data_IF_998020824277
#
_entry.id   IF_998020824277
#
_cell.length_a   1.000
_cell.length_b   1.000
_cell.length_c   1.000
_cell.angle_alpha   90.00
_cell.angle_beta   90.00
_cell.angle_gamma   90.00
#
_symmetry.space_group_name_H-M   'P 1'
#
loop_
_entity.id
_entity.type
_entity.pdbx_description
1 polymer ?
#
# COMPACT_ATOMS: atom_id res chain seq x y z
N UNK A 1 23.79 -26.01 -0.65
CA UNK A 1 23.23 -24.77 -0.25
C UNK A 1 21.52 -25.55 -0.31
N UNK A 2 20.72 -25.17 0.56
CA UNK A 2 19.35 -25.68 0.73
C UNK A 2 18.78 -25.56 -0.35
N UNK A 3 17.37 -25.90 -0.93
CA UNK A 3 16.84 -26.11 -1.68
C UNK A 3 16.12 -24.34 -2.05
N UNK A 4 15.70 -23.80 -0.61
CA UNK A 4 15.26 -22.52 -0.46
C UNK A 4 15.97 -21.49 -0.47
N UNK A 5 17.58 -21.46 -0.82
CA UNK A 5 18.47 -20.59 -0.75
C UNK A 5 18.65 -20.65 -2.50
N UNK A 6 18.65 -21.36 -3.19
CA UNK A 6 18.59 -21.60 -4.49
C UNK A 6 17.57 -20.90 -5.45
N UNK A 7 16.55 -21.26 -4.94
CA UNK A 7 14.99 -20.30 -5.18
C UNK A 7 15.17 -18.84 -5.14
N UNK A 8 16.00 -18.89 -4.07
CA UNK A 8 15.79 -17.06 -3.62
C UNK A 8 16.76 -16.01 -4.31
N UNK A 9 18.09 -17.29 -4.86
CA UNK A 9 19.78 -16.68 -5.64
C UNK A 9 18.60 -16.81 -6.99
N UNK A 10 18.08 -17.22 -7.51
CA UNK A 10 17.23 -17.37 -8.79
C UNK A 10 16.52 -16.31 -9.00
N UNK A 11 15.19 -15.82 -8.00
CA UNK A 11 14.50 -14.70 -8.30
C UNK A 11 15.54 -13.79 -8.13
N UNK A 12 16.31 -13.86 -7.40
CA UNK A 12 16.71 -12.08 -7.34
C UNK A 12 17.91 -11.84 -8.30
N UNK A 13 18.25 -13.26 -9.05
CA UNK A 13 19.32 -12.43 -10.56
C UNK A 13 18.28 -11.92 -11.44
N UNK A 14 16.84 -13.53 -11.60
CA UNK A 14 16.09 -12.57 -12.73
C UNK A 14 14.93 -11.47 -12.40
N UNK A 15 15.02 -10.90 -11.19
CA UNK A 15 14.31 -9.53 -10.66
C UNK A 15 15.33 -8.53 -11.18
N UNK A 16 16.63 -8.35 -10.74
CA UNK A 16 17.71 -7.67 -10.92
C UNK A 16 17.53 -7.64 -12.72
N UNK A 17 18.01 -8.57 -13.41
CA UNK A 17 17.92 -8.46 -14.91
C UNK A 17 16.47 -7.97 -15.67
N UNK A 18 15.73 -8.44 -14.86
CA UNK A 18 14.36 -7.49 -15.31
C UNK A 18 14.33 -5.89 -15.14
N UNK A 19 14.78 -5.57 -13.72
CA UNK A 19 14.57 -4.02 -13.45
C UNK A 19 15.59 -3.85 -14.27
N UNK A 20 16.90 -3.91 -14.69
CA UNK A 20 17.71 -3.39 -15.68
C UNK A 20 17.42 -3.31 -16.92
N UNK A 21 16.66 -4.51 -17.68
CA UNK A 21 16.24 -4.44 -18.93
C UNK A 21 15.16 -3.66 -19.11
N UNK A 22 14.49 -3.70 -18.47
CA UNK A 22 12.82 -2.65 -18.48
C UNK A 22 13.13 -1.15 -18.21
N UNK A 23 14.37 -1.38 -17.23
CA UNK A 23 14.39 0.33 -17.09
C UNK A 23 15.29 0.98 -18.16
N UNK A 24 16.25 0.13 -18.50
CA UNK A 24 17.18 0.90 -20.16
C UNK A 24 16.41 0.50 -21.53
N UNK A 25 15.93 -0.91 -21.88
CA UNK A 25 15.49 -1.18 -22.92
C UNK A 25 14.19 -1.16 -23.43
N UNK A 26 13.50 -1.62 -22.33
CA UNK A 26 11.48 -2.02 -22.97
C UNK A 26 10.45 -0.84 -22.39
N UNK A 27 11.06 -0.79 -21.04
CA UNK A 27 10.20 0.57 -20.51
C UNK A 27 8.76 0.27 -20.42
N UNK A 28 8.58 -0.79 -19.98
CA UNK A 28 7.31 -1.30 -20.06
C UNK A 28 6.38 -1.22 -18.49
N UNK A 29 5.47 -0.51 -18.41
CA UNK A 29 4.89 -0.48 -17.21
C UNK A 29 4.06 -1.11 -16.85
N UNK A 30 3.86 -2.35 -17.21
CA UNK A 30 3.31 -3.36 -16.86
C UNK A 30 4.19 -4.26 -16.01
N UNK A 31 5.18 -4.72 -16.63
CA UNK A 31 6.41 -5.15 -16.65
C UNK A 31 6.61 -4.62 -15.24
N UNK A 32 7.12 -3.37 -15.37
CA UNK A 32 7.72 -2.29 -13.65
C UNK A 32 6.48 -2.73 -12.94
N UNK A 33 5.42 -2.38 -13.00
CA UNK A 33 4.34 -2.56 -12.21
C UNK A 33 4.22 -4.25 -11.40
N UNK A 34 4.56 -5.43 -12.13
CA UNK A 34 4.89 -6.63 -11.80
C UNK A 34 6.34 -6.76 -11.00
N UNK A 35 7.12 -6.27 -11.73
CA UNK A 35 8.80 -6.30 -10.44
C UNK A 35 8.14 -5.58 -9.58
N UNK A 36 7.29 -4.12 -9.41
CA UNK A 36 7.43 -3.79 -7.99
C UNK A 36 7.02 -4.72 -6.99
N UNK A 37 5.81 -5.20 -7.40
CA UNK A 37 4.74 -6.22 -6.36
C UNK A 37 5.65 -7.14 -6.21
N UNK A 38 6.40 -7.96 -6.58
CA UNK A 38 7.19 -8.90 -6.54
C UNK A 38 8.23 -8.55 -5.57
N UNK A 39 9.05 -7.36 -6.23
CA UNK A 39 10.22 -7.26 -5.23
C UNK A 39 9.06 -6.92 -4.19
N UNK A 40 8.00 -6.03 -3.58
CA UNK A 40 7.76 -5.66 -2.51
C UNK A 40 7.34 -7.12 -1.43
N UNK A 41 6.66 -7.89 -2.14
CA UNK A 41 6.47 -9.36 -1.80
C UNK A 41 7.36 -10.16 -1.08
N UNK A 42 8.82 -10.35 -2.11
CA UNK A 42 9.72 -11.13 -1.77
C UNK A 42 10.44 -10.63 -0.88
N UNK A 43 11.10 -9.55 -0.83
CA UNK A 43 12.11 -8.93 -0.09
C UNK A 43 11.48 -7.74 0.69
N UNK A 44 10.33 -7.58 1.46
CA UNK A 44 9.11 -7.18 2.23
C UNK A 44 9.19 -8.49 3.12
N UNK A 45 8.95 -9.89 2.98
CA UNK A 45 8.83 -10.95 3.26
C UNK A 45 10.21 -11.41 4.29
N UNK A 46 11.44 -10.77 3.50
CA UNK A 46 12.50 -11.39 3.77
C UNK A 46 12.65 -10.07 5.03
N UNK A 47 12.68 -9.19 4.99
CA UNK A 47 12.96 -7.99 6.21
C UNK A 47 11.81 -7.91 6.82
N UNK A 48 10.53 -8.40 7.09
CA UNK A 48 9.77 -8.76 7.54
C UNK A 48 9.77 -10.19 8.47
N UNK A 49 10.78 -10.92 8.62
CA UNK A 49 11.16 -12.25 9.23
C UNK A 49 11.74 -11.47 10.27
N UNK A 50 12.66 -10.48 10.08
CA UNK A 50 13.63 -9.52 11.04
C UNK A 50 12.72 -8.37 11.74
N UNK A 51 12.00 -7.76 11.43
CA UNK A 51 10.94 -6.78 11.99
C UNK A 51 9.79 -7.68 12.32
N UNK A 52 9.25 -8.65 12.01
CA UNK A 52 8.33 -9.20 12.92
C UNK A 52 8.39 -10.65 13.04
N UNK A 53 9.24 -10.74 13.88
CA UNK A 53 9.89 -12.68 13.79
C UNK A 53 8.65 -13.45 14.66
N UNK A 54 7.73 -12.49 15.75
CA UNK A 54 6.55 -13.21 16.12
C UNK A 54 5.34 -13.86 15.15
N UNK A 55 5.36 -12.60 13.83
CA UNK A 55 4.97 -12.75 13.21
C UNK A 55 4.96 -14.18 11.54
N UNK A 56 4.00 -14.42 11.10
CA UNK A 56 3.94 -15.75 9.90
C UNK A 56 3.49 -15.28 8.34
N UNK A 57 3.83 -16.07 7.38
CA UNK A 57 3.77 -16.03 6.09
C UNK A 57 3.17 -14.26 5.43
N UNK A 58 1.68 -13.91 5.35
CA UNK A 58 1.09 -12.64 4.80
C UNK A 58 1.69 -11.09 5.51
N UNK A 59 1.76 -11.27 7.10
CA UNK A 59 1.83 -10.21 8.34
C UNK A 59 3.40 -9.78 7.88
N UNK A 60 4.46 -10.62 7.58
CA UNK A 60 5.55 -10.67 7.60
C UNK A 60 5.91 -10.00 6.43
N UNK A 61 5.44 -10.49 5.32
CA UNK A 61 5.63 -9.48 3.54
C UNK A 61 4.99 -8.11 3.83
N UNK A 62 3.62 -8.16 4.30
CA UNK A 62 3.09 -6.87 4.95
C UNK A 62 4.30 -5.81 5.42
N UNK A 63 4.16 -6.16 6.86
CA UNK A 63 4.97 -5.03 7.90
C UNK A 63 6.19 -4.86 7.20
N UNK A 64 7.37 -6.35 6.24
CA UNK A 64 8.50 -5.73 5.78
C UNK A 64 8.47 -4.74 4.51
N UNK A 65 7.54 -4.65 4.05
CA UNK A 65 6.70 -4.13 2.46
C UNK A 65 6.75 -2.84 3.28
N UNK A 66 6.26 -2.31 3.81
CA UNK A 66 6.03 -1.42 4.44
C UNK A 66 6.94 -0.28 4.69
N UNK A 67 7.93 -1.42 5.51
CA UNK A 67 9.37 -0.57 6.04
C UNK A 67 10.21 -0.69 4.53
N UNK A 68 9.84 -1.15 3.66
CA UNK A 68 10.80 -1.23 2.60
C UNK A 68 10.46 0.04 1.91
N UNK A 69 9.19 0.36 1.36
CA UNK A 69 8.55 2.00 1.24
C UNK A 69 9.16 2.75 2.48
N UNK A 70 9.02 2.64 3.19
CA UNK A 70 9.54 3.51 4.24
C UNK A 70 11.40 4.03 3.88
N UNK A 71 12.33 2.84 3.78
CA UNK A 71 13.67 2.79 3.56
C UNK A 71 13.83 3.51 2.11
N UNK A 72 12.79 3.29 1.09
CA UNK A 72 12.62 4.05 -0.23
C UNK A 72 12.90 5.24 -0.23
N UNK A 73 11.65 5.78 0.61
CA UNK A 73 11.60 7.12 0.36
C UNK A 73 12.81 7.69 1.34
N UNK A 74 13.07 7.31 2.43
CA UNK A 74 14.30 8.13 3.64
C UNK A 74 15.53 7.85 2.11
N UNK A 75 16.11 6.74 1.40
CA UNK A 75 17.14 6.62 0.62
C UNK A 75 16.98 7.49 -0.65
N UNK A 76 15.74 7.43 -1.03
CA UNK A 76 15.57 9.16 -2.20
C UNK A 76 16.04 10.38 -1.71
N UNK A 77 15.35 10.40 -0.45
CA UNK A 77 15.42 11.46 0.16
C UNK A 77 16.90 11.92 0.05
N UNK A 78 17.71 11.14 0.71
CA UNK A 78 19.11 11.28 0.91
C UNK A 78 20.07 11.15 -0.23
N UNK A 79 19.30 10.67 -1.79
CA UNK A 79 20.18 10.39 -2.99
C UNK A 79 19.83 12.34 -3.62
N UNK A 80 18.55 12.81 -3.29
CA UNK A 80 17.98 13.98 -3.74
C UNK A 80 18.95 15.05 -3.26
N UNK A 81 19.23 15.16 -1.60
CA UNK A 81 20.01 16.14 -1.26
C UNK A 81 21.49 16.02 -1.41
N UNK A 82 21.94 14.86 -1.61
CA UNK A 82 23.49 14.54 -1.63
C UNK A 82 23.90 14.23 -3.25
N UNK A 83 22.69 14.22 -4.15
CA UNK A 83 22.92 13.91 -5.38
C UNK A 83 22.17 14.49 -6.30
N UNK A 84 21.91 13.34 -7.52
CA UNK A 84 20.40 13.55 -8.44
C UNK A 84 19.72 12.63 -8.52
N UNK A 85 18.26 12.63 -8.07
CA UNK A 85 17.35 11.44 -8.33
C UNK A 85 17.57 11.44 -10.02
N UNK A 86 18.50 10.86 -10.41
CA UNK A 86 18.76 10.14 -12.02
C UNK A 86 17.68 8.33 -12.26
N UNK A 87 17.74 8.31 -13.32
CA UNK A 87 17.53 6.78 -13.67
C UNK A 87 18.54 5.94 -13.13
N UNK A 88 20.07 6.14 -13.44
CA UNK A 88 20.72 5.34 -12.91
C UNK A 88 21.01 5.10 -11.35
N UNK A 89 20.58 6.66 -10.49
CA UNK A 89 20.68 5.99 -9.34
C UNK A 89 19.88 5.90 -8.31
N UNK A 90 18.24 5.57 -8.94
CA UNK A 90 16.97 5.25 -8.86
C UNK A 90 17.09 3.51 -9.36
N UNK A 91 17.97 3.01 -10.15
CA UNK A 91 18.14 1.31 -10.33
C UNK A 91 19.08 0.86 -9.59
N UNK A 92 20.23 1.97 -8.89
CA UNK A 92 21.06 1.21 -8.23
C UNK A 92 20.39 1.19 -6.99
N UNK A 93 19.61 1.79 -6.08
CA UNK A 93 19.11 1.78 -4.90
C UNK A 93 18.13 0.80 -5.04
N UNK A 94 17.16 0.43 -6.25
CA UNK A 94 16.40 -0.83 -6.55
C UNK A 94 17.70 -2.00 -6.24
N UNK A 95 18.87 -1.96 -6.91
CA UNK A 95 19.69 -3.05 -6.97
C UNK A 95 20.25 -3.51 -5.84
N UNK A 96 19.91 -2.91 -5.03
CA UNK A 96 20.54 -2.56 -3.63
C UNK A 96 19.45 -3.20 -2.63
N UNK A 97 18.35 -3.30 -2.91
CA UNK A 97 17.21 -3.77 -2.14
C UNK A 97 17.84 -5.35 -1.63
N UNK A 98 17.63 -6.12 -3.14
CA UNK A 98 17.98 -8.06 -2.45
C UNK A 98 19.37 -7.55 -1.45
N UNK A 99 20.26 -7.16 -1.38
CA UNK A 99 21.67 -7.77 -0.43
C UNK A 99 21.10 -7.06 0.36
N UNK A 100 20.72 -6.06 1.00
CA UNK A 100 19.90 -5.49 2.37
C UNK A 100 19.07 -6.27 3.07
N UNK A 101 18.00 -6.80 2.21
CA UNK A 101 17.29 -7.69 2.59
C UNK A 101 17.54 -9.15 2.62
N UNK A 102 18.46 -9.53 2.03
CA UNK A 102 19.53 -10.65 2.24
C UNK A 102 19.99 -10.59 3.97
N UNK A 103 20.58 -9.60 3.89
CA UNK A 103 21.83 -9.07 5.32
C UNK A 103 20.81 -8.74 6.69
N UNK A 104 19.77 -8.53 6.54
CA UNK A 104 18.50 -8.28 7.21
C UNK A 104 18.12 -9.66 7.71
N UNK A 105 17.59 -10.32 6.62
CA UNK A 105 16.79 -11.72 6.76
C UNK A 105 17.90 -12.64 7.45
N UNK A 106 19.24 -12.58 7.14
CA UNK A 106 20.17 -13.98 8.16
C UNK A 106 20.89 -13.09 9.54
N UNK A 107 20.13 -12.07 9.56
CA UNK A 107 20.12 -11.61 11.27
C UNK A 107 18.73 -11.90 12.22
N UNK A 108 17.49 -12.77 11.02
CA UNK A 108 16.14 -12.62 11.82
C UNK A 108 16.37 -13.77 12.72
N UNK A 109 16.11 -13.75 14.00
CA UNK A 109 15.80 -14.80 15.25
C UNK A 109 14.96 -15.99 14.85
N UNK A 110 15.14 -16.76 15.32
CA UNK A 110 14.16 -18.24 15.23
C UNK A 110 12.74 -17.90 14.86
N UNK A 111 12.28 -18.05 14.38
CA UNK A 111 10.48 -17.60 14.19
C UNK A 111 9.87 -18.38 15.06
N UNK A 112 9.01 -17.80 16.26
CA UNK A 112 8.34 -18.03 17.26
C UNK A 112 5.89 -18.51 16.12
N UNK A 113 5.91 -19.84 16.36
CA UNK A 113 4.71 -20.43 15.90
C UNK A 113 3.40 -19.23 16.23
N UNK A 114 3.48 -18.27 16.12
CA UNK A 114 2.67 -17.13 16.57
C UNK A 114 1.70 -16.64 15.07
N UNK A 115 1.04 -17.56 14.03
CA UNK A 115 0.52 -17.47 13.59
C UNK A 115 -1.32 -15.87 13.18
N UNK A 116 -1.00 -14.87 12.78
CA UNK A 116 -2.15 -14.21 13.04
C UNK A 116 -3.10 -14.14 12.22
N UNK A 117 -2.61 -14.15 10.84
CA UNK A 117 -3.59 -14.09 9.52
C UNK A 117 -3.76 -15.23 9.47
N UNK A 118 -3.45 -16.66 8.90
CA UNK A 118 -3.28 -17.78 8.56
C UNK A 118 -3.16 -18.68 9.60
N UNK A 119 -3.45 -18.91 10.74
CA UNK A 119 -4.67 -19.62 10.99
C UNK A 119 -5.42 -20.25 10.75
N UNK A 120 -5.37 -20.39 9.75
CA UNK A 120 -6.39 -21.25 8.89
C UNK A 120 -6.97 -22.60 9.19
N UNK A 121 -6.66 -22.87 10.50
CA UNK A 121 -7.73 -24.30 10.43
C UNK A 121 -8.31 -24.39 8.98
N UNK A 122 -8.91 -25.30 8.68
CA UNK A 122 -8.94 -25.53 7.04
C UNK A 122 -10.98 -25.05 7.33
N UNK A 123 -11.17 -24.03 7.35
CA UNK A 123 -12.32 -23.81 7.61
C UNK A 123 -12.91 -23.86 6.03
N UNK A 124 -14.31 -24.64 6.35
CA UNK A 124 -14.51 -25.06 4.52
C UNK A 124 -15.49 -23.47 4.83
N UNK A 125 -15.82 -22.53 3.91
CA UNK A 125 -15.98 -21.41 4.12
C UNK A 125 -17.95 -21.27 3.53
N UNK A 126 -18.41 -20.98 4.20
CA UNK A 126 -19.88 -21.24 3.93
C UNK A 126 -20.52 -20.68 2.62
N UNK A 127 -21.11 -21.26 2.17
CA UNK A 127 -21.59 -21.01 0.83
C UNK A 127 -22.40 -19.36 0.93
N UNK A 128 -22.86 -19.39 1.81
CA UNK A 128 -23.69 -17.92 2.37
C UNK A 128 -22.67 -16.78 2.44
N UNK A 129 -21.42 -17.01 3.32
CA UNK A 129 -20.29 -16.52 3.11
C UNK A 129 -19.40 -15.90 1.78
N UNK A 130 -19.50 -17.05 0.92
CA UNK A 130 -19.21 -16.68 -0.30
C UNK A 130 -19.82 -16.06 -1.05
N UNK A 131 -21.06 -16.36 -1.08
CA UNK A 131 -21.81 -15.29 -1.91
C UNK A 131 -22.19 -13.93 -1.14
N UNK A 132 -22.09 -13.62 -0.01
CA UNK A 132 -22.00 -12.35 0.63
C UNK A 132 -20.97 -11.83 0.34
N UNK A 133 -19.67 -12.25 0.27
CA UNK A 133 -18.16 -12.08 -0.46
C UNK A 133 -18.06 -11.32 -1.49
N UNK A 134 -18.87 -12.41 -2.79
CA UNK A 134 -18.86 -12.19 -4.19
C UNK A 134 -20.08 -11.12 -4.56
N UNK A 135 -21.00 -10.57 -3.44
CA UNK A 135 -22.08 -9.62 -3.64
C UNK A 135 -21.47 -8.42 -3.31
N UNK A 136 -20.95 -8.02 -2.25
CA UNK A 136 -20.23 -7.29 -1.75
C UNK A 136 -19.11 -6.31 -2.69
N UNK A 137 -18.34 -7.73 -3.48
CA UNK A 137 -17.32 -7.67 -4.63
C UNK A 137 -18.08 -6.64 -5.65
N UNK A 138 -19.27 -7.18 -6.06
CA UNK A 138 -19.61 -6.82 -7.19
C UNK A 138 -20.29 -5.42 -6.96
N UNK A 139 -21.02 -5.52 -5.69
CA UNK A 139 -21.79 -3.87 -5.28
C UNK A 139 -20.53 -3.03 -5.20
N UNK A 140 -19.30 -2.98 -4.72
CA UNK A 140 -18.39 -2.28 -4.81
C UNK A 140 -18.08 -1.72 -6.63
N UNK A 141 -17.52 -2.83 -6.97
CA UNK A 141 -17.03 -2.92 -8.15
C UNK A 141 -18.28 -1.68 -9.57
N UNK A 142 -19.46 -2.33 -8.63
CA UNK A 142 -20.90 -1.13 -9.24
C UNK A 142 -20.20 0.17 -9.02
N UNK A 143 -19.89 0.43 -7.61
CA UNK A 143 -19.69 1.71 -7.44
C UNK A 143 -18.95 2.47 -8.34
N UNK A 144 -17.15 1.64 -8.06
CA UNK A 144 -16.31 2.22 -8.53
C UNK A 144 -16.49 2.58 -10.37
N UNK A 145 -17.38 1.66 -10.92
CA UNK A 145 -18.27 1.97 -12.40
C UNK A 145 -18.85 2.98 -12.29
N UNK A 146 -19.63 3.67 -11.73
CA UNK A 146 -20.18 4.58 -11.12
C UNK A 146 -19.25 6.42 -11.19
N UNK A 147 -18.35 5.88 -10.61
CA UNK A 147 -17.51 6.85 -10.69
C UNK A 147 -16.37 7.22 -11.22
N UNK A 148 -16.19 6.10 -12.30
CA UNK A 148 -15.29 6.21 -12.97
C UNK A 148 -15.95 6.59 -14.61
N UNK A 149 -17.01 6.98 -14.59
CA UNK A 149 -18.04 7.15 -15.78
C UNK A 149 -18.38 8.89 -15.12
N UNK A 150 -18.17 9.14 -13.67
CA UNK A 150 -18.93 10.72 -13.71
C UNK A 150 -17.23 11.40 -13.84
N UNK A 151 -17.31 12.07 -14.64
CA UNK A 151 -16.56 13.47 -14.80
C UNK A 151 -16.81 14.52 -14.71
N UNK A 152 -15.85 14.95 -13.61
CA UNK A 152 -16.08 16.38 -12.97
C UNK A 152 -14.37 17.19 -13.80
N UNK A 153 -15.08 18.11 -14.64
CA UNK A 153 -14.06 18.76 -15.39
C UNK A 153 -14.13 20.20 -14.91
N UNK A 154 -15.20 20.82 -14.38
CA UNK A 154 -15.20 22.13 -13.74
C UNK A 154 -14.46 22.13 -11.97
N UNK A 155 -14.52 23.33 -11.82
CA UNK A 155 -14.13 23.73 -10.56
C UNK A 155 -15.68 23.39 -9.48
N UNK A 156 -15.57 22.57 -8.35
CA UNK A 156 -16.57 22.52 -7.51
C UNK A 156 -16.24 22.65 -6.10
N UNK A 157 -17.30 22.76 -5.17
CA UNK A 157 -16.43 22.65 -3.50
C UNK A 157 -16.51 21.35 -3.20
N UNK A 158 -17.15 20.27 -3.83
CA UNK A 158 -16.71 19.03 -3.22
C UNK A 158 -17.22 18.50 -4.31
N UNK A 159 -16.71 16.73 -4.20
CA UNK A 159 -16.89 16.13 -5.42
C UNK A 159 -18.17 14.98 -4.59
N UNK A 160 -18.51 15.40 -3.88
CA UNK A 160 -20.07 15.00 -3.55
C UNK A 160 -21.02 15.52 -3.77
N UNK A 161 -21.02 16.47 -4.41
CA UNK A 161 -22.01 17.14 -5.07
C UNK A 161 -22.24 16.66 -6.30
N UNK A 162 -21.53 16.33 -7.13
CA UNK A 162 -21.12 16.25 -8.67
C UNK A 162 -21.64 14.02 -8.50
N UNK A 163 -20.87 13.69 -7.50
CA UNK A 163 -21.27 12.31 -7.97
C UNK A 163 -22.88 12.08 -7.60
N UNK A 164 -23.31 10.76 -8.86
CA UNK A 164 -24.60 9.73 -8.34
C UNK A 164 -24.99 9.44 -7.65
N UNK A 165 -26.12 9.51 -6.90
CA UNK A 165 -26.56 9.05 -5.58
C UNK A 165 -26.60 7.53 -5.68
N UNK A 166 -26.69 7.24 -6.84
CA UNK A 166 -26.48 5.74 -7.29
C UNK A 166 -25.04 5.11 -6.73
N UNK A 167 -24.44 5.68 -6.81
CA UNK A 167 -22.75 5.13 -5.52
C UNK A 167 -23.42 4.99 -4.52
N UNK A 168 -23.99 5.56 -3.91
CA UNK A 168 -24.32 4.94 -2.38
C UNK A 168 -25.17 4.46 -2.44
N UNK A 169 -26.44 3.65 -3.25
CA UNK A 169 -27.16 2.43 -3.20
C UNK A 169 -26.42 1.03 -3.58
N UNK A 170 -25.33 1.16 -3.91
CA UNK A 170 -23.94 0.27 -4.19
C UNK A 170 -22.98 0.18 -2.87
N UNK A 171 -22.40 1.29 -2.65
CA UNK A 171 -21.76 0.90 -1.13
C UNK A 171 -22.29 1.08 -0.15
N UNK A 172 -23.28 1.43 0.13
CA UNK A 172 -24.13 1.25 1.46
C UNK A 172 -24.31 -0.28 1.75
N UNK A 173 -25.07 -0.92 0.83
CA UNK A 173 -25.11 -2.37 0.88
C UNK A 173 -23.87 -2.87 1.39
N UNK A 174 -22.82 -2.59 0.40
CA UNK A 174 -21.92 -3.54 0.01
C UNK A 174 -20.90 -3.00 1.26
N UNK A 175 -20.84 -1.87 2.18
CA UNK A 175 -20.71 -1.86 3.45
C UNK A 175 -21.12 -2.78 4.26
N UNK A 176 -22.34 -2.83 4.06
CA UNK A 176 -23.24 -3.35 5.13
C UNK A 176 -22.56 -5.32 5.07
N UNK A 177 -22.53 -5.61 3.83
CA UNK A 177 -22.26 -6.93 4.17
C UNK A 177 -21.00 -7.46 4.43
N UNK A 178 -19.54 -6.16 3.96
CA UNK A 178 -18.55 -5.79 4.71
C UNK A 178 -18.70 -6.49 6.28
N UNK A 179 -19.73 -5.38 6.40
CA UNK A 179 -19.84 -5.28 8.25
C UNK A 179 -20.14 -6.59 8.83
N UNK A 180 -21.31 -7.25 8.36
CA UNK A 180 -21.75 -8.62 8.39
C UNK A 180 -21.03 -9.67 8.41
N UNK A 181 -19.96 -10.08 7.76
CA UNK A 181 -19.07 -10.88 7.46
C UNK A 181 -18.01 -10.75 8.65
N UNK A 182 -17.66 -9.24 9.30
CA UNK A 182 -16.88 -9.10 10.11
C UNK A 182 -16.98 -9.35 11.48
N UNK A 183 -18.72 -9.01 11.80
CA UNK A 183 -18.85 -9.24 12.64
C UNK A 183 -19.00 -11.15 13.69
N UNK A 184 -19.40 -11.70 11.85
CA UNK A 184 -19.23 -12.90 12.36
C UNK A 184 -17.71 -13.61 12.45
N UNK A 185 -16.60 -12.84 11.90
CA UNK A 185 -15.73 -13.03 12.08
C UNK A 185 -14.48 -14.06 12.14
N UNK A 186 -15.50 -15.36 11.11
CA UNK A 186 -14.61 -16.61 10.77
C UNK A 186 -13.60 -16.26 9.75
N UNK A 187 -14.10 -15.03 8.88
CA UNK A 187 -13.45 -15.59 6.86
C UNK A 187 -12.88 -14.31 6.93
N UNK A 188 -11.74 -14.11 7.94
CA UNK A 188 -10.92 -13.22 8.21
C UNK A 188 -9.84 -13.19 6.83
N UNK A 189 -9.40 -13.76 6.08
CA UNK A 189 -8.41 -13.91 4.82
C UNK A 189 -9.32 -13.45 3.51
N UNK A 190 -11.09 -13.26 3.42
CA UNK A 190 -11.89 -12.52 2.35
C UNK A 190 -12.07 -10.84 3.34
N UNK A 191 -12.23 -10.93 4.23
CA UNK A 191 -12.65 -9.72 5.04
C UNK A 191 -11.84 -8.89 4.63
N UNK A 192 -10.75 -8.82 5.08
CA UNK A 192 -9.29 -7.62 4.83
C UNK A 192 -9.54 -7.70 3.11
N UNK A 193 -9.11 -7.98 2.22
CA UNK A 193 -9.29 -7.90 0.67
C UNK A 193 -10.80 -6.64 0.78
N UNK A 194 -11.82 -7.22 0.92
CA UNK A 194 -12.85 -6.77 1.17
C UNK A 194 -12.96 -5.16 1.72
N UNK A 195 -12.45 -5.35 2.63
CA UNK A 195 -12.12 -3.63 3.67
C UNK A 195 -10.90 -2.73 2.42
N UNK A 196 -10.04 -3.76 2.11
CA UNK A 196 -9.68 -3.06 1.61
C UNK A 196 -9.97 -2.39 0.34
N UNK A 197 -10.69 -3.10 -0.87
CA UNK A 197 -10.92 -2.69 -2.11
C UNK A 197 -12.23 -1.37 -1.49
N UNK A 198 -13.16 -2.03 -0.34
CA UNK A 198 -14.28 -0.72 0.00
C UNK A 198 -13.02 0.74 0.13
N UNK A 199 -12.44 0.96 1.10
CA UNK A 199 -11.27 1.65 1.43
C UNK A 199 -11.11 2.35 -0.01
N UNK A 200 -10.59 1.49 -0.81
CA UNK A 200 -9.94 2.36 -2.22
C UNK A 200 -11.32 2.91 -2.74
N UNK A 201 -12.40 1.97 -2.48
CA UNK A 201 -13.78 2.52 -3.15
C UNK A 201 -14.57 4.41 -2.34
N UNK A 202 -14.11 4.49 -1.51
CA UNK A 202 -14.12 5.72 -0.47
C UNK A 202 -12.93 6.64 -0.92
N UNK A 203 -11.63 6.27 -0.97
CA UNK A 203 -10.79 7.02 -0.79
C UNK A 203 -10.58 7.75 -2.10
N UNK A 204 -10.65 7.02 -3.58
CA UNK A 204 -10.78 6.72 -4.65
C UNK A 204 -11.49 7.45 -5.47
N UNK A 205 -12.62 7.91 -5.32
CA UNK A 205 -13.62 8.63 -5.07
C UNK A 205 -13.54 10.09 -5.95
N UNK A 206 -13.01 10.92 -5.56
CA UNK A 206 -12.37 12.39 -5.92
C UNK A 206 -11.06 11.45 -7.11
N UNK A 207 -10.34 10.59 -7.11
CA UNK A 207 -9.13 10.46 -8.22
C UNK A 207 -9.78 9.75 -9.40
N UNK A 208 -10.97 9.21 -9.25
CA UNK A 208 -11.66 8.69 -10.06
C UNK A 208 -12.73 9.34 -10.97
N UNK A 209 -13.25 10.16 -10.03
CA UNK A 209 -14.08 11.21 -10.73
C UNK A 209 -13.47 12.60 -11.90
N UNK A 210 -12.23 13.02 -10.98
CA UNK A 210 -11.47 14.00 -11.90
C UNK A 210 -10.17 13.22 -12.66
N UNK A 211 -10.72 13.50 -13.95
CA UNK A 211 -9.93 12.91 -15.06
C UNK A 211 -8.34 14.01 -14.99
N UNK A 212 -8.43 14.91 -14.87
CA UNK A 212 -7.41 15.89 -14.90
C UNK A 212 -6.34 15.98 -13.68
N UNK A 213 -6.94 15.76 -12.64
CA UNK A 213 -6.24 16.03 -11.11
C UNK A 213 -7.66 16.30 -10.05
N UNK A 214 -7.54 16.01 -8.73
CA UNK A 214 -8.23 16.63 -8.00
C UNK A 214 -7.28 18.00 -6.74
N UNK A 215 -8.20 19.02 -6.83
CA UNK A 215 -7.11 19.82 -5.79
C UNK A 215 -6.10 20.79 -6.81
N UNK A 216 -5.88 22.03 -6.48
CA UNK A 216 -4.40 22.73 -6.82
C UNK A 216 -3.06 22.25 -6.90
N UNK A 217 -2.85 21.56 -5.71
CA UNK A 217 -1.45 21.08 -4.73
C UNK A 217 -0.96 19.94 -5.65
N UNK A 218 -1.80 19.22 -6.16
CA UNK A 218 -1.63 17.71 -7.71
C UNK A 218 -0.87 18.62 -8.66
N UNK A 219 -1.45 19.22 -9.03
CA UNK A 219 -0.39 20.03 -10.13
C UNK A 219 0.67 20.37 -10.32
N UNK A 220 1.09 21.45 -8.87
CA UNK A 220 2.59 21.59 -8.71
C UNK A 220 3.39 20.96 -8.19
N UNK A 221 2.69 19.49 -7.87
CA UNK A 221 3.30 18.42 -6.96
C UNK A 221 4.04 17.60 -8.32
N UNK A 222 3.23 17.18 -9.00
CA UNK A 222 3.35 16.05 -10.31
C UNK A 222 4.45 17.43 -11.22
N UNK A 223 4.02 19.05 -11.12
CA UNK A 223 5.10 20.02 -12.27
C UNK A 223 6.50 19.58 -11.60
N UNK A 224 6.64 19.58 -10.69
CA UNK A 224 7.59 19.93 -9.54
C UNK A 224 8.93 18.56 -9.92
N UNK A 225 8.06 17.06 -9.87
CA UNK A 225 8.29 15.98 -10.34
C UNK A 225 8.66 15.65 -11.15
N UNK A 226 8.37 16.09 -12.46
CA UNK A 226 8.21 16.09 -13.77
C UNK A 226 9.60 17.15 -14.19
N UNK A 227 9.87 18.49 -13.34
CA UNK A 227 11.05 18.73 -13.32
C UNK A 227 12.16 17.68 -12.74
N UNK A 228 12.01 17.13 -11.80
CA UNK A 228 13.10 16.76 -10.90
C UNK A 228 13.61 15.04 -11.68
N UNK A 229 12.49 14.61 -12.54
CA UNK A 229 12.99 13.49 -13.39
C UNK A 229 13.97 13.62 -14.13
N UNK A 230 13.76 15.01 -15.04
CA UNK A 230 14.26 15.41 -16.37
C UNK A 230 15.94 15.79 -15.93
N UNK A 231 16.41 16.93 -14.68
CA UNK A 231 17.27 17.41 -14.78
C UNK A 231 17.74 17.12 -13.44
N UNK A 232 17.24 16.16 -12.80
CA UNK A 232 17.87 15.34 -11.45
C UNK A 232 17.49 16.09 -10.65
N UNK A 233 17.26 17.08 -10.00
CA UNK A 233 16.87 17.75 -9.10
C UNK A 233 16.02 19.04 -9.13
N UNK A 234 15.76 20.20 -8.58
CA UNK A 234 15.59 21.42 -8.48
C UNK A 234 15.75 22.72 -7.20
N UNK A 235 15.76 23.37 -7.44
CA UNK A 235 16.24 24.27 -6.49
C UNK A 235 15.31 25.54 -6.12
N UNK A 236 14.91 26.35 -4.92
CA UNK A 236 15.29 26.02 -3.90
C UNK A 236 15.09 24.38 -3.18
N UNK A 237 16.14 23.52 -2.46
CA UNK A 237 15.48 22.07 -1.92
C UNK A 237 14.70 22.29 -0.78
N UNK A 238 13.38 22.25 -0.94
CA UNK A 238 12.58 22.07 0.39
C UNK A 238 12.80 21.22 1.27
N UNK A 239 13.40 21.46 2.45
CA UNK A 239 13.11 19.62 3.40
C UNK A 239 11.63 19.51 3.67
N UNK A 240 10.52 20.24 3.27
CA UNK A 240 9.35 19.48 3.50
C UNK A 240 9.00 18.99 1.87
N UNK A 241 8.14 17.70 1.61
CA UNK A 241 7.78 16.84 0.45
C UNK A 241 8.95 15.58 -0.28
N UNK A 242 10.21 16.02 0.14
CA UNK A 242 10.87 15.23 -1.00
C UNK A 242 10.83 13.55 -0.72
N UNK A 243 10.26 12.98 0.53
CA UNK A 243 9.65 11.78 0.63
C UNK A 243 8.99 11.25 -0.12
N UNK A 244 7.97 11.90 -0.46
CA UNK A 244 6.88 11.79 -1.18
C UNK A 244 7.41 11.49 -2.70
N UNK A 245 8.22 12.88 -3.17
CA UNK A 245 8.47 13.01 -4.74
C UNK A 245 9.57 11.85 -4.67
N UNK A 246 10.25 11.75 -4.18
CA UNK A 246 11.77 10.15 -3.74
C UNK A 246 10.55 8.89 -4.39
N UNK A 247 9.48 9.13 -4.09
CA UNK A 247 9.04 7.48 -4.30
C UNK A 247 8.00 7.82 -5.56
N UNK A 248 7.95 9.14 -5.52
CA UNK A 248 7.20 8.84 -7.30
C UNK A 248 8.30 8.85 -8.20
N UNK A 249 9.91 9.07 -8.04
CA UNK A 249 10.48 9.59 -8.71
C UNK A 249 10.93 7.66 -9.15
N UNK A 250 10.93 6.98 -7.88
CA UNK A 250 11.43 5.91 -7.86
C UNK A 250 10.02 4.77 -8.59
N UNK A 251 9.23 5.05 -8.38
CA UNK A 251 8.06 4.29 -9.34
C UNK A 251 8.43 4.76 -10.87
N UNK A 252 8.81 6.07 -11.12
CA UNK A 252 8.87 6.43 -12.51
C UNK A 252 10.30 5.78 -13.29
N UNK A 253 11.13 5.99 -12.44
CA UNK A 253 12.49 5.72 -13.21
C UNK A 253 13.04 4.39 -13.01
N UNK A 254 12.47 3.35 -11.87
CA UNK A 254 12.96 2.28 -11.11
C UNK A 254 11.52 0.92 -12.00
N UNK A 255 10.85 1.71 -12.07
CA UNK A 255 9.58 0.99 -12.75
C UNK A 255 8.84 1.22 -13.92
N UNK A 256 9.43 2.19 -14.42
CA UNK A 256 8.57 3.01 -15.52
C UNK A 256 7.46 3.62 -15.55
N UNK A 257 6.98 3.45 -13.95
CA UNK A 257 5.48 4.07 -14.28
C UNK A 257 5.20 5.72 -14.45
N UNK A 258 4.85 6.20 -14.82
CA UNK A 258 4.65 7.40 -15.43
C UNK A 258 4.53 8.29 -14.29
N UNK A 259 4.76 9.31 -14.12
CA UNK A 259 4.78 10.17 -13.27
C UNK A 259 3.28 10.65 -12.52
N UNK A 260 2.52 10.95 -13.66
CA UNK A 260 1.15 11.47 -13.44
C UNK A 260 0.27 10.53 -12.99
N UNK A 261 0.74 8.75 -13.27
CA UNK A 261 0.06 7.52 -12.58
C UNK A 261 0.42 7.43 -10.99
N UNK A 262 2.05 7.72 -11.22
CA UNK A 262 2.78 7.16 -9.73
C UNK A 262 2.12 8.32 -8.66
N UNK A 263 2.09 9.20 -8.97
CA UNK A 263 1.46 10.79 -8.13
C UNK A 263 0.17 10.50 -7.63
N UNK A 264 -0.59 10.33 -8.84
CA UNK A 264 -2.22 10.12 -8.61
C UNK A 264 -2.45 9.01 -7.70
N UNK A 265 -2.11 7.89 -7.89
CA UNK A 265 -2.37 6.33 -7.17
C UNK A 265 -1.55 5.97 -6.09
N UNK A 266 -0.01 6.96 -6.00
CA UNK A 266 0.63 6.09 -4.76
C UNK A 266 -0.24 6.08 -2.88
N UNK A 267 -0.77 7.45 -2.80
CA UNK A 267 -1.11 7.42 -1.21
C UNK A 267 -2.40 6.44 -1.12
N UNK A 268 -3.51 6.95 -2.32
CA UNK A 268 -4.68 6.00 -2.14
C UNK A 268 -4.32 4.86 -2.43
N UNK A 269 -3.51 3.95 -3.07
CA UNK A 269 -3.12 2.79 -3.09
C UNK A 269 -2.92 1.86 -2.11
N UNK A 270 -1.64 3.01 -1.30
CA UNK A 270 -1.06 2.11 0.17
C UNK A 270 -2.24 2.24 0.70
N UNK A 271 -3.00 3.39 1.15
CA UNK A 271 -3.96 3.67 2.21
C UNK A 271 -5.10 2.29 2.53
N UNK A 272 -5.12 2.00 0.82
CA UNK A 272 -6.16 1.28 0.90
C UNK A 272 -5.78 0.10 1.30
N UNK A 273 -4.60 -0.64 1.16
CA UNK A 273 -4.10 -2.08 1.23
C UNK A 273 -3.31 -1.89 2.81
N UNK A 274 -2.19 -0.68 3.27
CA UNK A 274 -1.94 -0.93 4.03
C UNK A 274 -2.39 -0.45 5.94
N UNK A 275 -3.35 0.73 5.46
CA UNK A 275 -4.27 0.47 6.31
C UNK A 275 -5.20 -0.59 7.42
N UNK A 276 -5.96 -1.06 6.41
CA UNK A 276 -6.82 -2.03 7.37
C UNK A 276 -5.84 -3.17 7.62
N UNK A 277 -4.99 -3.61 7.01
CA UNK A 277 -3.97 -4.37 7.77
C UNK A 277 -3.34 -4.00 8.78
N UNK A 278 -2.55 -2.93 8.41
CA UNK A 278 -1.95 -2.36 9.82
C UNK A 278 -2.80 -2.51 11.46
N UNK A 279 -4.36 -1.78 11.02
CA UNK A 279 -5.37 -1.73 11.96
C UNK A 279 -5.67 -3.55 12.32
N UNK A 280 -5.94 -4.13 11.57
CA UNK A 280 -5.69 -6.08 12.04
C UNK A 280 -4.46 -5.92 12.38
N UNK A 281 -3.86 -6.24 12.14
CA UNK A 281 -2.75 -6.58 12.93
C UNK A 281 -2.41 -6.13 14.44
N UNK A 282 -2.59 -4.77 14.84
CA UNK A 282 -2.66 -3.60 15.99
C UNK A 282 -3.60 -4.21 16.68
N UNK A 283 -5.18 -4.37 16.50
CA UNK A 283 -5.94 -5.46 16.87
C UNK A 283 -5.88 -6.40 17.29
N UNK A 284 -5.34 -7.28 16.71
CA UNK A 284 -5.51 -8.87 16.53
C UNK A 284 -4.50 -9.07 18.32
N UNK A 285 -3.30 -7.81 18.01
CA UNK A 285 -2.06 -8.37 19.16
C UNK A 285 -2.83 -7.14 20.25
N UNK A 286 -3.70 -6.22 20.39
CA UNK A 286 -4.30 -5.72 21.32
C UNK A 286 -5.77 -6.20 21.89
N UNK A 287 -6.62 -7.03 21.23
CA UNK A 287 -7.46 -7.11 21.95
C UNK A 287 -7.68 -8.99 22.02
N UNK A 288 -8.13 -9.30 22.88
CA UNK A 288 -8.12 -10.89 23.20
C UNK A 288 -8.95 -11.85 22.35
N UNK A 289 -9.62 -11.24 20.92
CA UNK A 289 -10.20 -12.11 19.90
C UNK A 289 -10.50 -12.26 18.93
N UNK A 290 -9.62 -12.68 18.03
CA UNK A 290 -9.46 -11.87 16.91
C UNK A 290 -10.60 -11.84 15.81
N UNK A 291 -11.93 -12.26 16.26
CA UNK A 291 -13.14 -12.19 16.05
C UNK A 291 -13.37 -10.43 16.31
N UNK A 292 -13.04 -9.99 17.49
CA UNK A 292 -13.30 -8.56 17.80
C UNK A 292 -12.35 -7.82 16.91
N UNK A 293 -10.67 -8.23 17.06
CA UNK A 293 -10.00 -7.41 15.98
C UNK A 293 -10.31 -7.49 14.47
N UNK A 294 -11.21 -8.33 13.89
CA UNK A 294 -11.44 -8.00 12.40
C UNK A 294 -13.00 -7.09 12.40
N UNK A 295 -13.89 -6.82 13.24
CA UNK A 295 -14.60 -6.40 13.93
C UNK A 295 -13.82 -4.76 13.79
N UNK A 296 -13.12 -4.69 14.53
CA UNK A 296 -13.01 -3.19 15.19
C UNK A 296 -11.93 -2.51 14.04
N UNK A 297 -11.38 -3.49 13.18
CA UNK A 297 -10.46 -2.79 12.15
C UNK A 297 -11.64 -2.05 10.60
N UNK A 298 -12.90 -2.63 10.88
CA UNK A 298 -13.95 -0.98 10.38
C UNK A 298 -13.92 0.14 10.80
N UNK A 299 -13.86 0.11 12.13
CA UNK A 299 -13.94 1.57 12.64
C UNK A 299 -12.52 2.29 12.15
N UNK A 300 -11.53 2.24 11.15
CA UNK A 300 -10.87 2.81 10.57
C UNK A 300 -11.79 3.54 9.61
N UNK A 301 -12.82 2.82 9.21
CA UNK A 301 -13.70 3.66 8.25
C UNK A 301 -14.69 5.44 8.58
N UNK A 302 -14.27 5.34 10.18
CA UNK A 302 -14.72 6.24 10.98
C UNK A 302 -13.58 7.47 10.94
N UNK A 303 -12.39 7.08 10.60
CA UNK A 303 -11.25 8.22 10.44
C UNK A 303 -11.92 9.54 9.51
N UNK A 304 -10.78 10.38 9.06
CA UNK A 304 -11.21 11.40 8.18
C UNK A 304 -10.35 10.85 7.47
N UNK A 305 -10.78 9.90 6.53
CA UNK A 305 -10.13 9.68 5.43
C UNK A 305 -10.11 10.74 4.61
N UNK A 306 -10.29 11.72 3.90
CA UNK A 306 -9.97 12.85 3.24
C UNK A 306 -8.92 12.81 3.07
N UNK A 307 -7.78 12.76 3.65
CA UNK A 307 -6.54 13.45 3.55
C UNK A 307 -5.88 12.33 2.97
N UNK A 308 -6.16 11.07 2.71
CA UNK A 308 -5.80 9.75 1.84
C UNK A 308 -6.38 9.94 0.22
N UNK A 309 -7.16 10.70 -0.28
CA UNK A 309 -7.79 11.17 -1.34
C UNK A 309 -7.24 11.36 -2.53
N UNK A 310 -6.12 12.17 -2.04
CA UNK A 310 -4.85 12.87 -3.17
C UNK A 310 -3.30 12.19 -2.60
N UNK A 311 -2.76 11.87 -3.14
CA UNK A 311 -1.19 11.84 -3.11
C UNK A 311 -0.51 13.09 -2.52
N UNK A 312 -0.33 13.76 -1.48
CA UNK A 312 0.31 15.20 -0.64
C UNK A 312 1.51 14.41 -0.09
N UNK A 313 2.61 14.85 0.58
CA UNK A 313 3.36 14.82 1.62
C UNK A 313 2.77 14.81 2.87
N UNK A 314 2.32 15.60 2.94
CA UNK A 314 1.22 15.45 4.43
C UNK A 314 0.47 14.64 4.22
N UNK A 315 0.00 13.77 3.39
CA UNK A 315 -1.35 12.92 3.28
C UNK A 315 -0.71 11.56 3.78
N UNK A 316 0.85 11.73 2.98
CA UNK A 316 1.67 10.44 2.96
C UNK A 316 2.28 10.26 4.49
N UNK A 317 2.41 11.52 5.08
CA UNK A 317 3.29 11.66 6.51
C UNK A 317 2.00 11.09 7.65
N UNK A 318 0.94 11.59 7.59
CA UNK A 318 -0.34 10.73 8.15
C UNK A 318 -0.41 9.55 7.57
N UNK A 319 -0.03 9.20 6.71
CA UNK A 319 -0.28 7.40 6.50
C UNK A 319 0.89 6.48 7.32
N UNK A 320 2.16 7.06 7.28
CA UNK A 320 3.21 6.34 8.46
C UNK A 320 2.87 6.67 9.67
N UNK A 321 2.18 8.02 10.00
CA UNK A 321 2.15 8.10 11.59
C UNK A 321 1.29 6.76 12.02
N UNK A 322 -0.19 7.17 11.16
CA UNK A 322 -1.60 6.03 11.21
C UNK A 322 -1.25 4.69 11.57
N UNK A 323 -0.19 4.23 10.31
CA UNK A 323 0.47 2.96 10.69
C UNK A 323 1.36 2.49 12.25
N UNK A 324 2.08 3.63 12.28
CA UNK A 324 2.60 3.54 13.25
C UNK A 324 2.03 3.23 14.86
N UNK A 325 0.88 4.42 14.85
CA UNK A 325 -0.10 4.52 15.83
C UNK A 325 -0.80 2.92 15.87
N UNK A 326 -1.40 2.58 15.05
CA UNK A 326 -2.21 1.38 14.82
C UNK A 326 -0.86 0.11 15.02
N UNK A 327 -0.38 -0.23 14.64
CA UNK A 327 0.96 -1.09 15.11
C UNK A 327 0.88 -0.67 16.51
N UNK A 328 1.49 -0.12 17.16
CA UNK A 328 1.78 0.20 18.90
C UNK A 328 0.69 0.16 19.60
N UNK A 329 -0.60 0.14 18.81
CA UNK A 329 -1.46 -0.48 19.51
C UNK A 329 -1.65 -1.22 21.05
N UNK A 330 -0.62 -2.51 21.00
CA UNK A 330 -0.29 -3.45 21.87
C UNK A 330 0.24 -3.02 23.03
N UNK A 331 0.87 -2.16 22.50
CA UNK A 331 1.89 -1.45 23.28
C UNK A 331 1.21 -0.37 24.67
N UNK A 332 0.85 0.40 23.86
CA UNK A 332 -0.12 1.42 24.29
C UNK A 332 -1.58 0.58 25.01
N UNK A 333 -1.80 -0.43 25.04
CA UNK A 333 -3.10 -1.01 26.05
C UNK A 333 -1.96 -1.72 26.48
N UNK A 334 -0.45 -1.97 26.97
CA UNK A 334 -0.13 -2.18 28.52
C UNK A 334 0.53 -3.63 28.22
N UNK A 335 -0.32 -4.28 26.98
CA UNK A 335 0.28 -5.47 26.45
C UNK A 335 1.80 -5.91 25.69
N UNK A 336 2.42 -6.83 26.29
CA UNK A 336 3.64 -7.27 25.79
C UNK A 336 3.67 -7.36 24.30
N UNK A 337 4.67 -6.27 23.55
CA UNK A 337 5.11 -6.65 22.51
C UNK A 337 5.64 -7.97 22.48
N UNK A 338 4.95 -8.58 21.12
CA UNK A 338 5.04 -10.07 20.79
C UNK A 338 6.15 -9.69 19.38
#
# INVERSE_FOLDING_TARGET
MKPAQIKYISFTVIFLAIIAINAYLINSQILGLISAVAGLAVFGKMIGKYMAPGELGASQTFIGSLVLIAFWAIAGTILYYFGTISKTSVVVLIMLTPVLAHFIAMRAPKQKKDEVFLDSEKHKLSPYSILSAASALLLVSLAISVLAKTEILHATRSPWLEISSSYFYYLIPASALVCALAFRGRERAWILPLLMVLTFSIIGAALLSYPLGFGFDSFIHRATEDHIAKFGTITPKPFYYIGQYALVLIANHGFSIPIGIADRFLLPVITAIFIPLTAYIGFAHALSSKRTAIFATIAILLIPLSNFTVTTPQGLSLFWLLCLVLLSLPILMGRAAR
#
